data_IF_557614113296
#
_entry.id   IF_557614113296
#
_cell.length_a   1.000
_cell.length_b   1.000
_cell.length_c   1.000
_cell.angle_alpha   90.00
_cell.angle_beta   90.00
_cell.angle_gamma   90.00
#
_symmetry.space_group_name_H-M   'P 1'
#
loop_
_entity.id
_entity.type
_entity.pdbx_description
1 polymer ?
#
# COMPACT_ATOMS: atom_id res chain seq x y z
N UNK A 1 -19.14 13.64 9.69
CA UNK A 1 -18.05 12.73 9.21
C UNK A 1 -16.91 13.04 8.65
N UNK A 2 -16.72 14.72 8.89
CA UNK A 2 -14.99 14.73 8.13
C UNK A 2 -14.32 14.92 9.33
N UNK A 3 -14.03 14.19 10.17
CA UNK A 3 -12.88 14.07 11.08
C UNK A 3 -12.68 12.61 11.52
N UNK A 4 -13.10 11.18 10.93
CA UNK A 4 -12.79 10.29 11.11
C UNK A 4 -11.18 9.60 10.97
N UNK A 5 -10.39 10.37 10.00
CA UNK A 5 -9.06 10.13 10.41
C UNK A 5 -8.10 11.49 10.95
N UNK A 6 -8.83 12.15 11.52
CA UNK A 6 -7.98 12.82 12.56
C UNK A 6 -8.42 12.50 13.95
N UNK A 7 -9.17 11.51 13.68
CA UNK A 7 -9.19 10.95 15.47
C UNK A 7 -8.41 11.55 16.80
N UNK A 8 -8.99 11.11 17.78
CA UNK A 8 -8.17 11.60 19.46
C UNK A 8 -6.83 12.05 19.29
N UNK A 9 -5.59 12.04 18.39
CA UNK A 9 -4.41 12.07 18.69
C UNK A 9 -4.00 11.93 17.15
N UNK A 10 -4.33 12.32 16.49
CA UNK A 10 -4.28 12.15 14.69
C UNK A 10 -3.56 10.95 13.99
N UNK A 11 -3.58 10.23 15.02
CA UNK A 11 -3.08 8.63 14.69
C UNK A 11 -4.47 7.56 14.29
N UNK A 12 -5.43 7.94 13.31
CA UNK A 12 -6.35 7.87 12.85
C UNK A 12 -5.77 6.89 11.46
N UNK A 13 -5.78 5.94 11.23
CA UNK A 13 -5.79 5.10 9.38
C UNK A 13 -4.06 4.86 8.99
N UNK A 14 -3.33 4.29 10.61
CA UNK A 14 -2.41 3.32 10.50
C UNK A 14 -2.64 2.02 9.95
N UNK A 15 -3.22 1.67 8.93
CA UNK A 15 -3.50 0.26 8.38
C UNK A 15 -2.22 -0.87 8.42
N UNK A 16 -0.89 -0.04 8.36
CA UNK A 16 -0.01 -0.81 8.09
C UNK A 16 0.14 -1.54 9.51
N UNK A 17 -0.36 -1.32 10.26
CA UNK A 17 -0.26 -1.71 11.60
C UNK A 17 -1.44 -2.66 12.53
N UNK A 18 -1.81 -3.15 11.72
CA UNK A 18 -3.34 -3.76 11.77
C UNK A 18 -2.46 -5.56 11.44
N UNK A 19 -2.73 -6.30 12.85
CA UNK A 19 -1.91 -7.47 12.93
C UNK A 19 -2.30 -8.36 11.98
N UNK A 20 -2.05 -8.73 10.93
CA UNK A 20 -2.64 -10.24 9.87
C UNK A 20 -2.22 -10.84 9.75
N UNK A 21 -0.71 -11.07 10.50
CA UNK A 21 -0.06 -12.29 11.02
C UNK A 21 0.28 -12.92 12.42
N UNK A 22 -1.09 -13.48 13.74
CA UNK A 22 -0.44 -13.55 14.18
C UNK A 22 0.64 -14.40 15.43
N UNK A 23 1.61 -13.95 16.15
CA UNK A 23 2.73 -14.16 16.49
C UNK A 23 4.15 -13.64 15.48
N UNK A 24 3.89 -12.94 14.26
CA UNK A 24 4.51 -13.07 13.15
C UNK A 24 5.85 -11.79 13.49
N UNK A 25 6.72 -11.48 12.20
CA UNK A 25 7.40 -10.66 12.38
C UNK A 25 7.07 -9.37 12.72
N UNK A 26 8.79 -9.32 14.21
CA UNK A 26 8.37 -7.53 14.69
C UNK A 26 8.04 -6.11 14.00
N UNK A 27 7.31 -5.71 14.21
CA UNK A 27 7.55 -4.50 14.02
C UNK A 27 7.51 -3.29 14.79
N UNK A 28 8.20 -1.97 13.71
CA UNK A 28 8.68 -0.92 14.91
C UNK A 28 7.37 -0.65 15.99
N UNK A 29 6.55 -0.77 15.90
CA UNK A 29 5.50 -0.48 16.14
C UNK A 29 5.14 -0.98 17.84
N UNK A 30 6.00 -2.37 17.84
CA UNK A 30 6.18 -3.03 19.18
C UNK A 30 5.25 -4.05 19.20
N UNK A 31 4.20 -4.15 18.01
CA UNK A 31 3.71 -5.63 18.13
C UNK A 31 4.43 -6.54 17.01
N UNK A 32 3.89 -7.98 16.94
CA UNK A 32 4.62 -8.88 15.72
C UNK A 32 3.20 -8.96 14.98
N UNK A 33 3.72 -9.13 13.53
CA UNK A 33 2.60 -9.52 12.73
C UNK A 33 2.02 -8.39 12.10
N UNK A 34 2.29 -6.90 11.94
CA UNK A 34 1.97 -5.94 10.98
C UNK A 34 1.65 -6.22 9.61
N UNK A 35 0.89 -6.09 8.92
CA UNK A 35 0.99 -5.89 7.61
C UNK A 35 1.43 -5.43 7.10
N UNK A 36 2.14 -4.15 7.64
CA UNK A 36 3.29 -3.48 6.71
C UNK A 36 4.60 -4.45 6.64
N UNK A 37 5.10 -5.38 7.74
CA UNK A 37 5.84 -6.28 7.61
C UNK A 37 5.85 -7.37 6.77
N UNK A 38 4.54 -7.41 5.58
CA UNK A 38 4.03 -8.42 4.27
C UNK A 38 3.79 -7.47 3.29
N UNK A 39 3.12 -6.59 3.34
CA UNK A 39 3.11 -5.84 2.02
C UNK A 39 3.43 -4.63 1.53
N UNK A 40 4.70 -4.24 2.52
CA UNK A 40 5.31 -3.02 1.67
C UNK A 40 6.37 -3.46 1.18
N UNK A 41 6.91 -2.43 0.32
CA UNK A 41 8.05 -2.49 -0.30
C UNK A 41 9.04 -2.73 0.25
N UNK A 42 9.74 -2.87 1.36
CA UNK A 42 10.75 -3.41 2.24
C UNK A 42 10.36 -4.49 2.39
N UNK A 43 9.21 -4.74 2.78
CA UNK A 43 8.94 -6.45 2.62
C UNK A 43 9.32 -7.59 1.37
N UNK A 44 9.07 -6.97 0.51
CA UNK A 44 9.31 -7.51 -1.03
C UNK A 44 10.36 -7.33 -1.21
N UNK A 45 11.76 -6.68 -0.61
CA UNK A 45 13.08 -6.41 -0.91
C UNK A 45 13.23 -7.51 -0.23
N UNK A 46 13.14 -7.40 1.11
CA UNK A 46 13.65 -8.22 2.19
C UNK A 46 13.01 -10.18 1.57
N UNK A 47 11.70 -10.01 1.18
CA UNK A 47 11.12 -11.43 0.58
C UNK A 47 12.15 -12.56 -0.50
N UNK A 48 12.82 -11.26 -1.40
CA UNK A 48 13.59 -11.49 -2.53
C UNK A 48 15.11 -12.14 -2.19
N UNK A 49 15.20 -11.32 -1.11
CA UNK A 49 16.74 -11.29 -0.34
C UNK A 49 16.61 -12.87 0.49
N UNK A 50 15.64 -12.83 1.02
CA UNK A 50 15.74 -14.56 1.26
C UNK A 50 15.45 -15.67 0.62
N UNK A 51 14.58 -15.33 -0.50
CA UNK A 51 14.08 -16.55 -0.77
C UNK A 51 15.19 -16.48 -2.37
N UNK A 52 15.96 -15.87 -2.33
CA UNK A 52 17.17 -15.86 -3.96
C UNK A 52 18.60 -15.79 -3.46
N UNK A 53 18.57 -15.11 -2.20
CA UNK A 53 20.18 -14.34 -1.90
C UNK A 53 20.55 -12.95 -2.64
N UNK A 54 19.97 -12.20 -3.57
CA UNK A 54 19.81 -11.40 -4.01
C UNK A 54 19.85 -10.02 -3.64
N UNK A 55 20.68 -8.68 -3.25
CA UNK A 55 20.45 -7.81 -2.55
C UNK A 55 19.76 -6.59 -3.85
N UNK A 56 18.70 -6.74 -4.38
CA UNK A 56 17.72 -6.09 -4.63
C UNK A 56 16.81 -5.14 -4.18
N UNK A 57 17.22 -4.08 -5.17
CA UNK A 57 16.29 -2.52 -4.85
C UNK A 57 15.00 -2.78 -4.99
N UNK A 58 13.50 -2.48 -4.67
CA UNK A 58 12.35 -2.35 -5.39
C UNK A 58 12.69 -1.79 -7.02
N UNK A 59 13.51 -1.36 -7.20
CA UNK A 59 13.39 -0.56 -8.56
C UNK A 59 14.23 -1.83 -9.77
N UNK A 60 14.92 -2.75 -9.19
CA UNK A 60 16.08 -3.49 -10.05
C UNK A 60 15.00 -4.89 -9.96
N UNK A 61 13.81 -5.17 -8.43
CA UNK A 61 13.26 -5.97 -8.71
C UNK A 61 12.35 -6.01 -10.25
N UNK A 62 11.73 -4.72 -10.61
CA UNK A 62 10.86 -5.00 -11.63
C UNK A 62 11.83 -4.91 -13.28
N UNK A 63 13.19 -4.62 -12.64
CA UNK A 63 13.62 -4.78 -14.42
C UNK A 63 13.49 -6.47 -15.07
N UNK A 64 13.76 -6.04 -16.60
CA UNK A 64 13.17 -7.23 -17.55
C UNK A 64 14.34 -8.48 -16.72
N UNK A 65 15.18 -8.33 -16.20
CA UNK A 65 16.29 -9.71 -16.12
C UNK A 65 16.05 -10.40 -14.88
N UNK A 66 15.44 -9.70 -13.72
CA UNK A 66 14.81 -10.07 -12.43
C UNK A 66 13.18 -10.19 -12.95
N UNK A 67 12.54 -9.40 -13.39
CA UNK A 67 10.65 -9.29 -13.23
C UNK A 67 10.88 -11.17 -14.29
N UNK A 68 11.62 -11.69 -15.27
CA UNK A 68 11.40 -13.07 -16.25
C UNK A 68 11.95 -14.04 -14.86
N UNK A 69 12.46 -13.50 -13.99
CA UNK A 69 13.03 -15.04 -13.01
C UNK A 69 11.90 -15.83 -12.63
N UNK A 70 11.71 -17.01 -12.55
CA UNK A 70 11.01 -17.51 -12.26
C UNK A 70 10.54 -17.64 -10.50
N UNK A 71 11.66 -17.81 -9.77
CA UNK A 71 11.09 -17.47 -8.26
C UNK A 71 11.21 -16.22 -8.11
N UNK A 72 11.84 -14.86 -8.82
CA UNK A 72 11.57 -13.75 -7.88
C UNK A 72 10.29 -13.47 -8.50
N UNK A 73 9.54 -13.88 -9.69
CA UNK A 73 7.99 -13.59 -10.04
C UNK A 73 7.25 -14.22 -8.78
N UNK A 74 7.09 -15.76 -8.53
CA UNK A 74 6.87 -15.95 -7.41
C UNK A 74 6.67 -15.54 -6.31
N UNK A 75 7.69 -15.11 -5.67
CA UNK A 75 7.74 -14.04 -4.77
C UNK A 75 6.97 -12.76 -4.89
N UNK A 76 6.88 -12.25 -6.16
CA UNK A 76 6.25 -10.93 -6.05
C UNK A 76 4.82 -11.33 -6.30
N UNK A 77 4.03 -12.45 -6.80
CA UNK A 77 2.68 -12.63 -6.52
C UNK A 77 2.39 -13.25 -5.30
N UNK A 78 3.26 -14.04 -4.09
CA UNK A 78 3.26 -13.70 -3.20
C UNK A 78 2.86 -12.79 -2.50
N UNK A 79 4.03 -11.38 -2.55
CA UNK A 79 3.54 -10.26 -1.94
C UNK A 79 2.37 -9.55 -2.29
N UNK A 80 2.18 -9.61 -3.54
CA UNK A 80 0.64 -9.09 -3.84
C UNK A 80 -0.34 -10.17 -3.37
N UNK A 81 -0.38 -11.28 -3.20
CA UNK A 81 -1.61 -11.81 -2.16
C UNK A 81 -1.86 -11.06 -1.08
N UNK A 82 -0.14 -10.84 -0.01
CA UNK A 82 -0.57 -9.96 0.92
C UNK A 82 -1.23 -8.62 0.75
N UNK A 83 -0.61 -7.84 0.20
CA UNK A 83 -1.62 -6.54 -0.13
C UNK A 83 -2.58 -6.88 -0.21
N UNK A 84 -3.41 -7.82 -1.08
CA UNK A 84 -4.74 -7.67 -1.63
C UNK A 84 -5.48 -8.25 -0.12
N UNK A 85 -4.62 -9.39 0.30
CA UNK A 85 -5.42 -9.51 1.68
C UNK A 85 -5.65 -8.41 2.77
N UNK A 86 -4.92 -7.63 2.74
CA UNK A 86 -5.01 -6.11 3.85
C UNK A 86 -6.45 -5.33 3.13
N UNK A 87 -5.96 -5.31 1.79
CA UNK A 87 -7.21 -4.69 1.18
C UNK A 87 -8.34 -5.09 0.95
N UNK A 88 -8.81 -6.25 0.95
CA UNK A 88 -9.74 -6.81 1.58
C UNK A 88 -10.40 -6.40 2.49
N UNK A 89 -9.66 -6.67 3.79
CA UNK A 89 -9.98 -6.04 4.76
C UNK A 89 -10.70 -5.01 5.41
N UNK A 90 -10.16 -3.77 4.31
CA UNK A 90 -10.46 -2.61 4.74
C UNK A 90 -11.49 -2.30 3.30
N UNK A 91 -11.72 -2.81 2.61
CA UNK A 91 -13.23 -3.23 2.04
C UNK A 91 -14.23 -3.20 2.32
N UNK A 92 -14.37 -4.74 3.54
CA UNK A 92 -15.10 -4.94 3.86
C UNK A 92 -15.71 -3.90 5.59
N UNK A 93 -14.54 -3.34 5.85
CA UNK A 93 -14.34 -2.40 7.08
C UNK A 93 -15.32 -1.27 6.58
N UNK A 94 -14.75 -0.43 5.31
CA UNK A 94 -15.20 0.65 4.95
C UNK A 94 -16.02 0.96 3.55
N UNK A 95 -16.15 -0.14 2.92
CA UNK A 95 -16.63 0.13 1.18
C UNK A 95 -16.84 0.99 1.07
N UNK A 96 -15.42 1.09 0.52
CA UNK A 96 -14.94 2.33 -0.29
C UNK A 96 -15.28 2.05 -1.66
N UNK A 97 -16.08 3.69 -2.44
CA UNK A 97 -16.03 3.64 -3.56
C UNK A 97 -14.71 3.05 -4.79
N UNK A 98 -13.92 4.05 -3.88
CA UNK A 98 -12.25 4.03 -4.78
C UNK A 98 -11.18 4.04 -3.80
N UNK A 99 -10.26 2.80 -4.44
CA UNK A 99 -8.62 2.75 -3.53
C UNK A 99 -7.87 3.29 -4.11
N UNK A 100 -7.11 4.25 -4.07
CA UNK A 100 -6.08 5.06 -4.48
C UNK A 100 -4.78 4.74 -4.00
N UNK A 101 -3.69 3.48 -4.82
CA UNK A 101 -2.44 3.09 -4.44
C UNK A 101 -1.51 3.74 -4.74
N UNK A 102 -0.30 4.06 -4.25
CA UNK A 102 0.49 5.10 -4.42
C UNK A 102 1.65 4.56 -3.56
N UNK A 103 2.89 5.63 -4.21
CA UNK A 103 4.44 4.90 -3.82
C UNK A 103 5.41 5.11 -4.84
N UNK A 104 6.14 4.54 -5.03
CA UNK A 104 7.30 4.30 -5.94
C UNK A 104 7.24 2.91 -6.35
N UNK A 105 6.95 2.21 -5.73
CA UNK A 105 6.62 0.79 -6.35
C UNK A 105 5.38 0.47 -6.71
N UNK A 106 4.31 1.16 -6.79
CA UNK A 106 3.20 1.35 -6.92
C UNK A 106 3.41 2.10 -9.12
N UNK A 107 3.99 2.22 -9.23
CA UNK A 107 4.29 2.79 -11.06
C UNK A 107 4.07 1.20 -11.78
N UNK A 108 5.16 0.27 -10.98
CA UNK A 108 4.52 -0.85 -12.16
C UNK A 108 2.85 -1.49 -12.24
N UNK A 109 3.01 -1.28 -13.56
CA UNK A 109 1.26 -1.56 -14.18
C UNK A 109 1.11 -3.06 -13.63
N UNK A 110 2.07 -3.66 -13.55
CA UNK A 110 1.83 -4.81 -13.60
C UNK A 110 1.24 -5.18 -11.45
N UNK A 111 1.60 -4.28 -10.92
CA UNK A 111 1.13 -4.64 -9.41
C UNK A 111 -0.50 -4.14 -9.45
N UNK A 112 -0.48 -3.12 -9.82
CA UNK A 112 -1.68 -2.43 -10.33
C UNK A 112 -3.16 -3.60 -11.04
N UNK A 113 -2.38 -4.08 -12.12
CA UNK A 113 -3.54 -5.32 -12.61
C UNK A 113 -3.61 -6.02 -12.27
N UNK A 114 -2.61 -6.66 -11.48
CA UNK A 114 -2.93 -7.91 -10.50
C UNK A 114 -3.65 -7.58 -9.51
N UNK A 115 -3.47 -7.00 -8.58
CA UNK A 115 -4.36 -6.23 -7.24
C UNK A 115 -5.97 -6.52 -8.23
N UNK A 116 -6.26 -5.37 -8.84
CA UNK A 116 -7.21 -5.12 -9.45
C UNK A 116 -7.93 -6.53 -10.06
N UNK A 117 -7.40 -7.46 -10.90
CA UNK A 117 -7.91 -8.60 -11.16
C UNK A 117 -7.87 -9.51 -9.77
N UNK A 118 -7.26 -9.91 -8.61
CA UNK A 118 -7.33 -10.43 -7.63
C UNK A 118 -8.67 -9.82 -6.49
N UNK A 119 -8.72 -8.60 -6.57
CA UNK A 119 -9.55 -7.85 -5.91
C UNK A 119 -10.97 -8.42 -6.11
N UNK A 120 -11.21 -8.02 -7.56
CA UNK A 120 -12.39 -8.51 -8.72
C UNK A 120 -13.19 -9.63 -9.09
N UNK A 121 -11.81 -10.84 -8.88
CA UNK A 121 -12.50 -12.04 -8.66
C UNK A 121 -13.08 -12.90 -7.50
N UNK A 122 -12.93 -11.83 -6.08
CA UNK A 122 -13.87 -12.20 -5.31
C UNK A 122 -15.64 -12.21 -5.71
N UNK A 123 -16.52 -12.98 -4.95
CA UNK A 123 -17.96 -12.95 -5.67
C UNK A 123 -19.06 -12.19 -4.49
N UNK A 124 -18.31 -10.97 -4.31
CA UNK A 124 -18.93 -10.12 -2.87
C UNK A 124 -18.92 -8.75 -4.02
N UNK A 125 -20.16 -7.98 -3.66
CA UNK A 125 -20.57 -6.59 -3.91
C UNK A 125 -20.06 -5.59 -4.07
N UNK A 126 -19.56 -5.51 -3.01
CA UNK A 126 -18.51 -4.61 -2.80
C UNK A 126 -17.06 -4.78 -3.33
N UNK A 127 -16.60 -5.95 -3.10
CA UNK A 127 -15.42 -5.97 -4.19
C UNK A 127 -15.74 -5.93 -5.88
N UNK A 128 -16.52 -6.38 -6.35
CA UNK A 128 -17.22 -6.08 -8.03
C UNK A 128 -17.15 -4.34 -8.45
N UNK A 129 -17.64 -3.59 -6.99
CA UNK A 129 -17.90 -2.10 -7.23
C UNK A 129 -16.56 -0.86 -6.70
N UNK A 130 -15.78 -1.98 -6.49
CA UNK A 130 -14.66 -1.00 -5.69
C UNK A 130 -13.72 -0.38 -7.13
N UNK A 131 -13.16 0.65 -7.23
CA UNK A 131 -12.30 0.95 -7.86
C UNK A 131 -10.55 1.00 -7.61
N UNK A 132 -10.00 0.18 -8.16
CA UNK A 132 -8.50 0.24 -7.44
C UNK A 132 -8.07 1.32 -8.79
N UNK A 133 -7.50 2.33 -8.23
CA UNK A 133 -6.63 3.05 -9.16
C UNK A 133 -5.45 3.60 -8.54
N UNK A 134 -4.22 3.86 -9.65
CA UNK A 134 -2.79 4.33 -9.76
C UNK A 134 -3.14 5.83 -9.16
N UNK A 135 -2.19 6.42 -7.81
CA UNK A 135 -2.25 7.52 -7.46
C UNK A 135 -1.35 8.37 -8.86
N UNK A 136 -2.06 9.04 -8.97
CA UNK A 136 -1.38 10.11 -10.19
C UNK A 136 -0.01 11.14 -10.36
N UNK A 137 -0.01 11.56 -8.87
CA UNK A 137 0.90 12.59 -8.64
C UNK A 137 2.34 11.85 -7.79
N UNK A 138 2.22 10.38 -8.07
CA UNK A 138 3.36 9.49 -7.69
C UNK A 138 3.64 10.41 -6.50
N UNK A 139 5.36 9.89 -6.45
CA UNK A 139 6.01 10.36 -4.89
C UNK A 139 5.92 12.27 -5.01
N UNK A 140 5.23 13.12 -5.77
CA UNK A 140 5.02 14.89 -5.18
C UNK A 140 3.75 14.85 -4.65
N UNK A 141 2.96 13.60 -4.12
CA UNK A 141 1.91 13.63 -3.65
C UNK A 141 1.42 14.57 -2.41
N UNK A 142 2.64 14.07 -1.48
CA UNK A 142 2.82 14.11 -0.18
C UNK A 142 3.22 15.33 0.06
N UNK A 143 4.23 15.97 -0.93
CA UNK A 143 4.86 17.44 -1.18
C UNK A 143 3.81 18.37 -1.78
N UNK A 144 3.12 17.56 -2.39
CA UNK A 144 1.82 18.77 -3.49
C UNK A 144 1.22 19.13 -1.99
N UNK A 145 0.18 18.17 -1.21
CA UNK A 145 -0.11 18.01 -0.33
C UNK A 145 0.01 18.88 1.33
N UNK A 146 0.96 18.93 1.09
CA UNK A 146 1.87 20.04 2.10
C UNK A 146 1.71 21.46 2.29
N UNK A 147 2.22 20.93 0.47
CA UNK A 147 2.52 23.01 0.06
C UNK A 147 0.67 23.35 -0.18
N UNK A 148 -0.31 22.24 -0.44
CA UNK A 148 -1.86 23.32 -0.56
C UNK A 148 -2.25 23.14 0.73
N UNK A 149 -1.95 22.55 1.81
CA UNK A 149 -2.29 22.97 2.94
C UNK A 149 -1.82 24.64 3.51
N UNK A 150 -0.29 24.21 3.89
CA UNK A 150 0.41 25.57 4.03
C UNK A 150 -0.33 26.31 3.70
N UNK A 151 -0.72 27.21 2.12
CA UNK A 151 -1.23 27.72 1.27
C UNK A 151 -2.58 28.41 1.80
N UNK A 152 -3.81 27.34 2.13
CA UNK A 152 -4.62 27.18 2.59
C UNK A 152 -4.90 27.71 3.68
N UNK A 153 -3.92 27.37 4.98
CA UNK A 153 -4.05 28.08 6.06
C UNK A 153 -2.94 29.55 6.06
N UNK A 154 -2.41 29.77 5.15
CA UNK A 154 -1.83 31.21 5.11
C UNK A 154 -3.00 31.78 4.69
N UNK A 155 -3.76 31.46 3.65
CA UNK A 155 -4.75 32.56 3.10
C UNK A 155 -6.12 32.92 4.09
N UNK A 156 -5.89 31.94 5.11
CA UNK A 156 -7.16 32.09 6.53
C UNK A 156 -6.19 32.95 7.62
N UNK A 157 -5.24 33.34 7.43
CA UNK A 157 -4.97 34.49 8.38
C UNK A 157 -5.26 35.65 8.14
N UNK A 158 -5.38 36.74 9.04
CA UNK A 158 -5.90 37.76 9.01
C UNK A 158 -4.75 39.17 7.99
N UNK A 159 -5.54 39.21 7.23
CA UNK A 159 -4.43 40.53 6.45
C UNK A 159 -4.23 41.29 6.78
N UNK A 160 -3.04 42.06 7.52
CA UNK A 160 -3.19 43.41 8.29
C UNK A 160 -3.21 43.98 7.35
#
# INVERSE_FOLDING_TARGET
LGDVYKRQDFSAGEFGHIVTHTGGLRCNCGNNGCYEMYASTSALIRMVREGTGKELTGREIFEPQNFHNTAIRAIIDNWIDEIVGGLSTLIFIFNPAVIILGGGIMNEDYIISEIDKRIHSKDIRSFKTVQIKKAMLKNRAGMLGAAYLAKKNFDKLPKN
#
